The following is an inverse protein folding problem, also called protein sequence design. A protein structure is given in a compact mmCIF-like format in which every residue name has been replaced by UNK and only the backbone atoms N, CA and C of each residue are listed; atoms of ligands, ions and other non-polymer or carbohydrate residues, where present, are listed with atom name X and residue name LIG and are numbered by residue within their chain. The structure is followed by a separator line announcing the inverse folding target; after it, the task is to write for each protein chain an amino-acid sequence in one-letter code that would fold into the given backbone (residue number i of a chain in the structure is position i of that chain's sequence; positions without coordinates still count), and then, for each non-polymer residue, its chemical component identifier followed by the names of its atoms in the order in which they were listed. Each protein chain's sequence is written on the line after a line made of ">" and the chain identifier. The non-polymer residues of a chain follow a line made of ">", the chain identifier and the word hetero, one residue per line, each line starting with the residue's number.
data_IF_199314665181
#
_entry.id   IF_199314665181
#
_cell.length_a   1.000
_cell.length_b   1.000
_cell.length_c   1.000
_cell.angle_alpha   90.00
_cell.angle_beta   90.00
_cell.angle_gamma   90.00
#
_symmetry.space_group_name_H-M   'P 1'
#
loop_
_entity.id
_entity.type
_entity.pdbx_description
1 polymer ?
#
# COMPACT_ATOMS: atom_id res chain seq x y z
N UNK A 1 -11.97 -14.95 6.30
CA UNK A 1 -11.96 -13.57 7.23
C UNK A 1 -12.50 -12.85 7.87
N UNK A 2 -13.80 -12.77 6.90
CA UNK A 2 -15.37 -11.90 7.86
C UNK A 2 -15.72 -12.94 9.06
N UNK A 3 -15.69 -14.32 9.22
CA UNK A 3 -15.72 -15.16 10.38
C UNK A 3 -15.24 -14.33 11.44
N UNK A 4 -13.83 -14.43 11.25
CA UNK A 4 -12.46 -14.57 12.09
C UNK A 4 -12.87 -13.01 12.77
N UNK A 5 -13.50 -11.65 11.69
CA UNK A 5 -13.24 -10.28 12.63
C UNK A 5 -14.94 -10.56 13.47
N UNK A 6 -16.05 -11.38 12.71
CA UNK A 6 -17.06 -10.95 13.96
C UNK A 6 -16.50 -11.93 14.95
N UNK A 7 -16.04 -13.28 14.99
CA UNK A 7 -15.58 -13.84 16.10
C UNK A 7 -15.19 -13.34 17.13
N UNK A 8 -14.19 -12.51 16.80
CA UNK A 8 -13.53 -11.49 17.53
C UNK A 8 -14.53 -10.76 17.82
N UNK A 9 -14.72 -9.82 17.49
CA UNK A 9 -15.61 -8.44 17.76
C UNK A 9 -17.10 -9.44 18.72
N UNK A 10 -17.36 -10.69 18.99
CA UNK A 10 -18.57 -11.19 19.59
C UNK A 10 -17.70 -11.63 20.90
N UNK A 11 -16.32 -12.34 21.03
CA UNK A 11 -15.94 -12.51 21.89
C UNK A 11 -15.44 -11.37 22.49
N UNK A 12 -14.83 -10.12 22.12
CA UNK A 12 -14.61 -9.09 23.09
C UNK A 12 -15.62 -8.74 24.13
N UNK A 13 -16.98 -8.83 23.49
CA UNK A 13 -18.10 -8.59 23.92
C UNK A 13 -18.76 -9.22 24.73
N UNK A 14 -18.68 -10.26 24.97
CA UNK A 14 -19.23 -11.41 25.40
C UNK A 14 -19.33 -11.13 26.98
N UNK A 15 -18.67 -10.34 28.10
CA UNK A 15 -18.53 -10.19 29.02
C UNK A 15 -19.50 -8.99 29.57
N UNK A 16 -20.23 -8.09 28.27
CA UNK A 16 -21.31 -7.08 28.39
C UNK A 16 -22.65 -7.92 27.71
N UNK A 17 -22.42 -8.62 27.36
CA UNK A 17 -23.40 -9.14 26.51
C UNK A 17 -24.49 -10.49 26.95
N UNK A 18 -25.86 -10.37 27.05
CA UNK A 18 -26.67 -11.58 26.76
C UNK A 18 -26.79 -12.21 26.22
N UNK A 19 -27.06 -13.65 25.85
CA UNK A 19 -27.24 -14.60 24.59
C UNK A 19 -28.28 -13.57 23.44
N UNK A 20 -29.46 -13.38 23.89
CA UNK A 20 -30.03 -12.51 22.68
C UNK A 20 -29.53 -11.24 22.11
N UNK A 21 -28.51 -10.62 22.79
CA UNK A 21 -27.83 -9.48 22.29
C UNK A 21 -26.33 -9.83 21.64
N UNK A 22 -25.99 -11.29 22.35
CA UNK A 22 -24.86 -11.80 21.31
C UNK A 22 -25.49 -12.48 19.86
N UNK A 23 -26.61 -12.70 19.66
CA UNK A 23 -26.96 -13.33 18.79
C UNK A 23 -27.16 -12.39 17.74
N UNK A 24 -27.57 -10.96 18.23
CA UNK A 24 -28.25 -9.91 17.53
C UNK A 24 -27.15 -9.28 16.57
N UNK A 25 -26.22 -9.05 17.89
CA UNK A 25 -24.90 -8.50 17.23
C UNK A 25 -24.28 -9.48 15.95
N UNK A 26 -23.56 -10.40 16.33
CA UNK A 26 -23.86 -11.59 14.85
C UNK A 26 -24.60 -11.41 13.83
N UNK A 27 -26.00 -11.43 14.20
CA UNK A 27 -26.82 -10.80 12.66
C UNK A 27 -26.38 -9.47 12.36
N UNK A 28 -26.22 -9.21 12.58
CA UNK A 28 -26.03 -7.34 12.06
C UNK A 28 -24.96 -7.54 11.76
N UNK A 29 -23.24 -8.01 12.29
CA UNK A 29 -22.22 -8.06 11.96
C UNK A 29 -22.03 -8.93 10.41
N UNK A 30 -22.41 -9.98 10.28
CA UNK A 30 -23.00 -10.82 9.03
C UNK A 30 -23.50 -10.14 7.94
N UNK A 31 -24.62 -9.28 8.01
CA UNK A 31 -25.19 -8.34 7.29
C UNK A 31 -24.74 -7.35 7.16
N UNK A 32 -24.22 -6.30 7.66
CA UNK A 32 -23.26 -5.71 7.10
C UNK A 32 -21.89 -5.42 6.81
N UNK A 33 -21.30 -6.87 7.03
CA UNK A 33 -19.91 -7.24 6.31
C UNK A 33 -20.74 -7.73 5.35
N UNK A 34 -21.68 -8.42 4.55
CA UNK A 34 -21.99 -9.18 3.55
C UNK A 34 -21.24 -8.34 2.34
N UNK A 35 -21.82 -7.16 2.01
CA UNK A 35 -20.82 -6.53 0.94
C UNK A 35 -19.50 -5.75 0.84
N UNK A 36 -18.37 -6.35 2.28
CA UNK A 36 -17.51 -5.63 2.10
C UNK A 36 -16.71 -6.67 2.30
N UNK A 37 -14.97 -6.94 1.15
CA UNK A 37 -14.17 -7.96 1.30
C UNK A 37 -13.33 -6.89 2.48
N UNK A 38 -13.35 -8.48 3.60
CA UNK A 38 -12.33 -7.81 4.59
C UNK A 38 -10.89 -8.43 4.11
N UNK A 39 -9.90 -7.64 4.71
CA UNK A 39 -8.31 -7.91 4.21
C UNK A 39 -7.77 -8.24 5.74
N UNK A 40 -7.00 -8.84 6.32
CA UNK A 40 -6.20 -9.38 7.47
C UNK A 40 -4.84 -8.93 7.06
N UNK A 41 -4.56 -7.98 7.81
CA UNK A 41 -3.20 -7.00 8.29
C UNK A 41 -2.79 -6.74 7.38
N UNK A 42 -1.49 -5.55 7.96
CA UNK A 42 -0.18 -5.22 6.89
C UNK A 42 0.65 -5.97 6.19
N UNK A 43 0.29 -7.22 6.68
CA UNK A 43 1.76 -7.70 6.38
C UNK A 43 1.18 -8.31 4.60
N UNK A 44 -0.20 -8.77 4.31
CA UNK A 44 -0.82 -8.91 3.22
C UNK A 44 -0.52 -7.63 2.33
N UNK A 45 -0.78 -6.74 2.62
CA UNK A 45 -0.32 -5.30 1.99
C UNK A 45 0.64 -4.81 1.53
N UNK A 46 1.66 -5.42 2.82
CA UNK A 46 3.19 -5.47 2.53
C UNK A 46 3.53 -6.49 1.30
N UNK A 47 3.26 -7.61 1.13
CA UNK A 47 3.64 -8.70 0.16
C UNK A 47 2.81 -8.32 -0.96
N UNK A 48 1.81 -7.49 -1.30
CA UNK A 48 0.56 -7.03 -2.47
C UNK A 48 1.85 -5.74 -3.22
N UNK A 49 2.47 -4.95 -1.86
CA UNK A 49 2.81 -4.07 -2.97
C UNK A 49 4.16 -4.14 -3.41
N UNK A 50 5.49 -5.09 -2.68
CA UNK A 50 6.45 -5.83 -2.82
C UNK A 50 6.25 -6.83 -4.27
N UNK A 51 5.00 -7.22 -4.22
CA UNK A 51 4.71 -8.34 -5.53
C UNK A 51 4.43 -7.05 -6.90
N UNK A 52 3.92 -5.95 -6.72
CA UNK A 52 3.88 -4.89 -7.83
C UNK A 52 4.95 -4.57 -8.12
N UNK A 53 5.70 -4.19 -7.20
CA UNK A 53 7.30 -3.64 -7.50
C UNK A 53 7.81 -4.36 -8.37
N UNK A 54 8.14 -5.47 -7.78
CA UNK A 54 8.94 -6.67 -8.15
C UNK A 54 8.26 -7.43 -10.00
N UNK A 55 6.91 -6.40 -10.34
CA UNK A 55 6.49 -7.31 -11.45
C UNK A 55 6.57 -6.39 -12.27
N UNK A 56 6.36 -4.68 -11.77
CA UNK A 56 7.02 -3.31 -12.73
C UNK A 56 8.59 -3.42 -13.47
N UNK A 57 9.40 -4.30 -12.33
CA UNK A 57 10.92 -3.97 -12.65
C UNK A 57 11.11 -5.41 -13.48
N UNK A 58 10.43 -6.13 -13.44
CA UNK A 58 10.39 -7.51 -14.24
C UNK A 58 10.29 -7.10 -15.69
N UNK A 59 9.34 -6.24 -16.05
CA UNK A 59 8.13 -5.47 -17.14
C UNK A 59 9.32 -4.57 -18.10
N UNK A 60 10.02 -3.78 -17.11
CA UNK A 60 11.37 -3.09 -17.56
C UNK A 60 12.61 -3.75 -17.98
N UNK A 61 12.70 -5.09 -17.35
CA UNK A 61 13.95 -6.28 -17.75
C UNK A 61 13.53 -6.32 -19.03
N UNK A 62 12.14 -7.10 -19.33
CA UNK A 62 12.07 -7.29 -20.92
C UNK A 62 12.22 -6.36 -21.52
N UNK A 63 11.74 -4.91 -21.25
CA UNK A 63 12.13 -3.93 -22.23
C UNK A 63 13.71 -3.53 -22.36
N UNK A 64 14.37 -4.11 -21.64
CA UNK A 64 15.92 -4.03 -21.82
C UNK A 64 16.57 -3.24 -20.95
N UNK A 65 15.92 -3.19 -20.30
CA UNK A 65 16.64 -2.15 -18.95
C UNK A 65 17.86 -3.38 -18.42
N UNK A 66 18.97 -2.42 -17.96
CA UNK A 66 19.95 -3.15 -17.42
C UNK A 66 19.55 -3.47 -15.72
N UNK A 67 20.83 -4.35 -15.36
CA UNK A 67 20.15 -4.77 -13.83
C UNK A 67 20.73 -3.64 -13.07
N UNK A 68 21.93 -2.48 -13.69
CA UNK A 68 22.27 -1.21 -12.27
C UNK A 68 20.85 -0.51 -12.68
N UNK A 69 20.42 -0.24 -13.63
CA UNK A 69 19.58 0.78 -14.04
C UNK A 69 18.00 0.06 -12.92
N UNK A 70 17.40 -1.06 -13.24
CA UNK A 70 16.45 -1.42 -12.49
C UNK A 70 16.94 -1.40 -10.54
N UNK A 71 18.17 -1.71 -10.11
CA UNK A 71 18.25 -1.31 -8.94
C UNK A 71 18.09 -0.26 -8.53
N UNK A 72 18.41 0.76 -8.98
CA UNK A 72 17.86 2.26 -9.00
C UNK A 72 16.52 2.64 -9.10
N UNK A 73 15.86 2.19 -9.98
CA UNK A 73 14.34 1.95 -9.55
C UNK A 73 13.67 1.65 -8.83
N UNK A 74 14.65 0.33 -8.21
CA UNK A 74 13.77 -0.36 -6.82
C UNK A 74 14.02 0.47 -5.85
N UNK A 75 15.32 0.88 -5.54
CA UNK A 75 15.60 1.96 -4.40
C UNK A 75 14.71 3.18 -4.71
N UNK A 76 14.61 3.62 -5.96
CA UNK A 76 13.51 5.04 -5.33
C UNK A 76 12.77 4.62 -5.43
N UNK A 77 11.49 3.53 -5.42
CA UNK A 77 10.29 3.35 -5.05
C UNK A 77 10.00 3.17 -3.98
N UNK A 78 11.55 2.49 -3.41
CA UNK A 78 11.16 1.64 -2.05
C UNK A 78 11.49 3.24 -0.86
N UNK A 79 12.16 4.07 -1.40
CA UNK A 79 12.57 5.50 -0.80
C UNK A 79 11.17 5.86 -0.51
N UNK A 80 10.71 5.94 -1.91
CA UNK A 80 8.94 6.92 -1.77
C UNK A 80 8.44 6.27 -0.98
N UNK A 81 8.14 4.66 -1.35
CA UNK A 81 6.97 3.72 -0.30
C UNK A 81 7.19 4.24 0.68
N UNK A 82 8.87 4.59 1.75
CA UNK A 82 8.82 4.48 2.94
C UNK A 82 8.47 5.74 3.19
N UNK A 83 9.20 6.83 2.84
CA UNK A 83 8.88 8.69 3.04
C UNK A 83 7.83 8.21 3.41
N UNK A 84 6.46 8.18 2.33
CA UNK A 84 5.49 8.43 2.07
C UNK A 84 4.47 8.12 3.11
N UNK A 85 4.42 6.53 3.26
CA UNK A 85 4.17 6.24 4.50
C UNK A 85 2.83 5.35 4.27
N UNK A 86 2.16 5.84 2.96
CA UNK A 86 0.64 5.15 2.56
C UNK A 86 0.89 3.52 1.59
N UNK A 87 -0.08 3.59 1.11
CA UNK A 87 -0.13 1.58 0.50
C UNK A 87 -0.58 2.88 -0.75
N UNK A 88 0.16 1.74 -1.92
CA UNK A 88 0.21 2.00 -3.27
C UNK A 88 -1.07 2.70 -3.66
N UNK A 89 -2.17 2.12 -3.24
CA UNK A 89 -3.47 2.27 -3.60
C UNK A 89 -3.68 4.32 -3.45
N UNK A 90 -3.34 4.45 -2.68
CA UNK A 90 -3.82 5.81 -1.30
C UNK A 90 -2.88 6.97 -2.13
N UNK A 91 -1.80 6.41 -2.84
CA UNK A 91 -1.07 7.61 -2.91
C UNK A 91 -1.44 8.36 -4.18
N UNK A 92 -1.62 10.05 -3.99
CA UNK A 92 -1.98 10.12 -4.94
C UNK A 92 -0.95 11.43 -5.13
N UNK A 93 -0.78 12.11 -6.27
CA UNK A 93 -0.33 13.37 -7.13
C UNK A 93 0.28 14.29 -5.86
N UNK A 94 -0.03 14.72 -4.70
CA UNK A 94 0.32 15.79 -3.97
C UNK A 94 0.85 15.02 -2.85
N UNK A 95 0.66 14.00 -2.62
CA UNK A 95 1.85 12.90 -1.56
C UNK A 95 3.26 12.85 -2.32
N UNK A 96 3.39 12.83 -3.47
CA UNK A 96 4.64 12.72 -4.45
C UNK A 96 5.19 14.67 -4.77
N UNK A 97 4.45 14.98 -4.60
CA UNK A 97 4.99 16.63 -4.71
C UNK A 97 5.44 16.66 -3.17
N UNK A 98 4.67 16.27 -2.16
CA UNK A 98 5.33 16.97 -0.71
C UNK A 98 6.77 15.95 -0.59
N UNK A 99 6.65 14.33 -1.38
CA UNK A 99 7.77 13.70 -1.08
C UNK A 99 8.96 14.49 -1.46
N UNK A 100 8.81 14.66 -2.98
CA UNK A 100 10.00 15.35 -3.78
C UNK A 100 10.37 16.97 -3.06
N UNK A 101 9.19 17.51 -2.60
CA UNK A 101 10.29 18.79 -2.19
C UNK A 101 10.75 18.51 -0.67
N UNK A 102 10.13 17.69 0.05
CA UNK A 102 11.26 17.17 1.54
C UNK A 102 12.36 16.64 0.88
N UNK A 103 12.46 15.27 -0.29
CA UNK A 103 13.96 15.09 -0.19
C UNK A 103 14.37 15.96 -0.78
N UNK A 104 14.04 16.53 -1.61
CA UNK A 104 15.51 17.94 -2.47
C UNK A 104 15.63 18.90 -1.19
N UNK A 105 14.94 18.80 -0.31
CA UNK A 105 15.44 19.53 1.17
C UNK A 105 16.75 19.00 1.93
N UNK A 106 16.04 18.08 2.58
CA UNK A 106 17.15 16.89 3.13
C UNK A 106 18.12 16.63 2.79
N UNK A 107 18.29 15.86 1.35
CA UNK A 107 19.12 15.13 0.47
C UNK A 107 19.86 16.49 -0.10
N UNK A 108 19.53 17.65 -0.51
CA UNK A 108 19.94 18.83 -0.88
C UNK A 108 20.26 18.60 -2.40
N UNK A 109 19.85 18.03 -2.75
CA UNK A 109 19.39 17.55 -4.58
C UNK A 109 19.73 18.33 -5.36
N UNK A 110 20.34 17.83 -6.82
CA UNK A 110 20.36 18.96 -7.69
C UNK A 110 18.20 18.60 -8.28
N UNK A 111 18.43 19.89 -8.83
CA UNK A 111 17.21 19.78 -9.76
C UNK A 111 17.45 18.30 -11.23
N UNK A 112 18.40 17.84 -11.24
CA UNK A 112 18.39 16.54 -12.56
C UNK A 112 17.92 15.27 -11.96
N UNK A 113 18.67 15.35 -10.30
CA UNK A 113 18.30 13.76 -9.39
C UNK A 113 16.59 13.88 -9.38
N UNK A 114 16.17 15.08 -8.78
CA UNK A 114 15.01 15.28 -8.26
C UNK A 114 13.94 15.30 -9.64
N UNK A 115 14.44 15.45 -11.42
CA UNK A 115 13.74 14.77 -12.24
C UNK A 115 13.58 13.54 -13.15
N UNK A 116 15.24 13.25 -12.32
CA UNK A 116 15.03 11.50 -12.33
C UNK A 116 14.13 10.97 -11.58
N UNK A 117 14.24 11.50 -10.80
CA UNK A 117 12.78 9.99 -9.58
C UNK A 117 11.84 10.23 -10.01
N UNK A 118 11.50 11.56 -10.12
CA UNK A 118 9.85 11.66 -10.71
C UNK A 118 9.45 11.24 -12.00
N UNK A 119 10.86 10.84 -12.80
CA UNK A 119 10.19 10.22 -13.79
C UNK A 119 9.87 8.91 -13.62
N UNK A 120 10.98 8.03 -12.75
CA UNK A 120 10.82 6.75 -12.40
C UNK A 120 9.46 6.53 -12.07
N UNK A 121 9.14 7.63 -10.37
CA UNK A 121 7.69 7.44 -10.25
C UNK A 121 6.65 7.87 -10.91
N UNK A 122 6.87 8.72 -12.02
CA UNK A 122 5.70 8.35 -13.25
C UNK A 122 5.65 7.42 -13.85
N UNK A 123 6.51 6.81 -13.96
CA UNK A 123 6.86 5.72 -14.97
C UNK A 123 5.80 4.41 -14.41
N UNK A 124 6.11 4.48 -12.74
CA UNK A 124 5.45 3.34 -11.96
C UNK A 124 4.33 3.30 -12.17
N UNK A 125 3.36 4.53 -11.72
CA UNK A 125 2.51 4.78 -11.27
C UNK A 125 1.90 4.61 -12.58
N UNK A 126 1.86 5.00 -13.79
CA UNK A 126 1.64 4.99 -14.88
C UNK A 126 1.63 2.91 -15.46
N UNK A 127 2.22 2.41 -14.88
CA UNK A 127 2.35 0.95 -15.64
C UNK A 127 1.17 0.48 -14.49
N UNK A 128 1.25 1.09 -13.49
CA UNK A 128 0.23 0.31 -12.14
C UNK A 128 -1.26 0.68 -13.21
N UNK A 129 -2.01 2.20 -13.43
CA UNK A 129 -2.97 2.19 -14.63
C UNK A 129 -3.26 0.92 -15.60
#
# INVERSE_FOLDING_TARGET
>A
MKQNLITDVIQGMLPYLNNAQTKRLQEVLQHTLFDYEVTKTEKDKELLEQNLVESFLSAKRIEGCSEKTLKYYNATIQSMLDGIGKGIKYIVTDDIRCYLTEYQAKKKSSKVTIDNIRRILSSFFSWLE
#
